data_IF_129694007614
#
_entry.id   IF_129694007614
#
_cell.length_a   1.000
_cell.length_b   1.000
_cell.length_c   1.000
_cell.angle_alpha   90.00
_cell.angle_beta   90.00
_cell.angle_gamma   90.00
#
_symmetry.space_group_name_H-M   'P 1'
#
loop_
_entity.id
_entity.type
_entity.pdbx_description
1 polymer ?
#
# COMPACT_ATOMS: atom_id res chain seq x y z
N UNK A 1 10.77 19.66 9.87
CA UNK A 1 11.53 17.96 9.80
C UNK A 1 11.06 16.91 10.48
N UNK A 2 9.95 17.32 11.52
CA UNK A 2 8.89 15.78 11.67
C UNK A 2 8.00 15.46 10.81
N UNK A 3 7.81 15.94 9.60
CA UNK A 3 6.77 15.79 8.94
C UNK A 3 7.27 14.83 8.05
N UNK A 4 8.60 14.70 6.85
CA UNK A 4 9.23 13.48 6.87
C UNK A 4 9.39 12.56 7.29
N UNK A 5 9.62 12.35 8.65
CA UNK A 5 9.86 11.11 9.75
C UNK A 5 8.25 10.69 9.95
N UNK A 6 7.73 11.55 9.95
CA UNK A 6 5.86 11.00 10.03
C UNK A 6 5.56 10.62 8.79
N UNK A 7 5.73 10.79 7.64
CA UNK A 7 5.35 10.60 6.31
C UNK A 7 6.45 8.84 6.00
N UNK A 8 8.03 8.73 6.59
CA UNK A 8 8.16 7.34 6.40
C UNK A 8 8.02 6.49 7.58
N UNK A 9 7.53 6.62 9.05
CA UNK A 9 6.57 6.01 9.44
C UNK A 9 4.91 5.40 9.27
N UNK A 10 4.23 6.60 8.54
CA UNK A 10 3.25 5.76 7.93
C UNK A 10 3.41 4.72 6.86
N UNK A 11 4.57 4.85 6.03
CA UNK A 11 4.78 4.32 4.97
C UNK A 11 5.42 2.53 5.31
N UNK A 12 5.69 2.70 6.10
CA UNK A 12 6.73 1.36 7.35
C UNK A 12 5.65 0.84 7.52
N UNK A 13 4.51 1.22 8.39
CA UNK A 13 3.50 0.79 9.47
C UNK A 13 2.30 0.73 8.18
N UNK A 14 2.21 1.02 6.72
CA UNK A 14 1.51 0.60 5.85
C UNK A 14 1.48 -0.85 5.56
N UNK A 15 3.18 -1.07 5.62
CA UNK A 15 3.52 -2.08 5.24
C UNK A 15 3.80 -3.52 5.94
N UNK A 16 4.35 -2.71 7.25
CA UNK A 16 4.04 -3.85 8.08
C UNK A 16 2.92 -4.82 8.27
N UNK A 17 1.39 -3.49 8.46
CA UNK A 17 0.48 -4.25 8.69
C UNK A 17 0.11 -5.03 7.71
N UNK A 18 0.09 -4.70 6.41
CA UNK A 18 -0.18 -5.37 5.09
C UNK A 18 0.53 -6.74 4.94
N UNK A 19 1.86 -6.62 5.69
CA UNK A 19 2.66 -7.68 5.01
C UNK A 19 2.19 -9.05 6.35
N UNK A 20 1.97 -8.30 7.66
CA UNK A 20 1.03 -8.88 8.95
C UNK A 20 -0.55 -9.68 8.07
N UNK A 21 -1.59 -9.44 7.13
CA UNK A 21 -2.60 -9.69 6.96
C UNK A 21 -2.43 -11.04 6.50
N UNK A 22 -2.96 -11.94 6.97
CA UNK A 22 -3.02 -13.06 6.41
C UNK A 22 -4.02 -13.71 5.91
N UNK A 23 -5.61 -13.01 5.67
CA UNK A 23 -6.67 -13.21 4.96
C UNK A 23 -7.16 -11.65 4.51
N UNK A 24 -8.32 -12.25 3.41
CA UNK A 24 -8.61 -10.89 3.00
C UNK A 24 -9.04 -9.37 3.48
N UNK A 25 -9.76 -9.72 4.58
CA UNK A 25 -10.14 -8.59 5.44
C UNK A 25 -9.05 -7.58 6.29
N UNK A 26 -8.23 -8.65 6.49
CA UNK A 26 -6.64 -7.46 7.38
C UNK A 26 -5.92 -6.79 6.03
N UNK A 27 -5.89 -7.19 4.87
CA UNK A 27 -5.29 -6.14 4.06
C UNK A 27 -6.45 -5.50 3.36
N UNK A 28 -7.42 -5.61 3.59
CA UNK A 28 -8.76 -4.18 3.52
C UNK A 28 -8.13 -3.40 4.49
N UNK A 29 -8.38 -3.85 5.63
CA UNK A 29 -8.39 -3.06 7.08
C UNK A 29 -6.67 -2.35 6.86
N UNK A 30 -5.62 -2.97 6.50
CA UNK A 30 -4.39 -2.40 6.41
C UNK A 30 -4.17 -1.37 5.56
N UNK A 31 -4.88 -1.35 4.16
CA UNK A 31 -4.58 -0.56 2.97
C UNK A 31 -5.89 0.66 3.65
N UNK A 32 -7.27 0.40 4.19
CA UNK A 32 -8.16 1.72 4.57
C UNK A 32 -7.35 2.53 6.24
N UNK A 33 -6.71 1.75 6.59
CA UNK A 33 -6.36 2.67 7.59
C UNK A 33 -4.88 3.46 7.11
N UNK A 34 -4.41 3.36 6.13
CA UNK A 34 -2.98 3.76 5.89
C UNK A 34 -3.13 5.15 4.23
N UNK A 35 -4.07 4.51 3.76
CA UNK A 35 -4.48 4.84 2.55
C UNK A 35 -5.38 6.07 2.36
N UNK A 36 -5.58 7.15 1.62
CA UNK A 36 -6.73 7.75 1.72
C UNK A 36 -7.94 7.25 0.54
N UNK A 37 -9.19 7.39 1.56
CA UNK A 37 -9.95 6.60 0.24
C UNK A 37 -10.24 7.39 -0.93
N UNK A 38 -9.84 8.41 -1.66
CA UNK A 38 -9.47 9.18 -3.21
C UNK A 38 -8.22 8.67 -3.47
N UNK A 39 -7.46 7.96 -3.06
CA UNK A 39 -6.36 7.18 -3.68
C UNK A 39 -7.19 6.47 -4.83
N UNK A 40 -5.79 6.74 -6.08
CA UNK A 40 -5.68 5.97 -7.21
C UNK A 40 -4.58 5.44 -7.06
N UNK A 41 -4.56 3.98 -7.42
CA UNK A 41 -3.52 3.25 -7.89
C UNK A 41 -3.52 2.92 -9.53
N UNK A 42 -2.24 2.67 -9.91
CA UNK A 42 -1.74 2.65 -11.31
C UNK A 42 -0.78 1.22 -11.00
N UNK A 43 -2.15 0.31 -12.00
CA UNK A 43 -1.25 -1.12 -11.58
C UNK A 43 -0.82 -1.75 -13.58
N UNK A 44 -0.35 -2.42 -13.78
CA UNK A 44 -0.58 -3.28 -15.02
C UNK A 44 -1.07 -3.87 -15.44
N UNK A 45 -1.83 -4.12 -16.86
CA UNK A 45 -2.51 -5.03 -17.45
C UNK A 45 -2.67 -6.75 -16.92
N UNK A 46 -3.43 -6.84 -15.67
CA UNK A 46 -5.28 -6.87 -15.85
C UNK A 46 -5.73 -5.66 -15.04
N UNK A 47 -5.36 -5.68 -14.18
CA UNK A 47 -5.43 -4.35 -13.22
C UNK A 47 -5.27 -2.98 -13.12
N UNK A 48 -4.99 -2.56 -14.12
CA UNK A 48 -4.76 -1.09 -14.70
C UNK A 48 -5.35 -0.43 -13.50
N UNK A 49 -6.04 0.72 -13.84
CA UNK A 49 -5.92 2.02 -12.93
C UNK A 49 -7.31 1.13 -11.77
N UNK A 50 -6.92 0.91 -10.40
CA UNK A 50 -7.96 0.96 -9.20
C UNK A 50 -8.11 2.57 -8.35
N UNK A 51 -9.53 2.41 -7.74
CA UNK A 51 -10.03 3.50 -7.22
C UNK A 51 -9.90 3.05 -5.76
N UNK A 52 -9.96 3.84 -4.97
CA UNK A 52 -9.99 3.37 -3.26
C UNK A 52 -9.24 2.15 -1.86
N UNK A 53 -8.76 2.14 -1.77
CA UNK A 53 -7.53 1.07 -0.96
C UNK A 53 -8.27 -0.31 -0.74
N UNK A 54 -9.70 -0.14 -0.44
CA UNK A 54 -10.50 -1.61 -0.88
C UNK A 54 -10.62 -2.57 -2.12
N UNK A 55 -10.59 -1.92 -3.05
CA UNK A 55 -10.36 -2.30 -4.19
C UNK A 55 -8.89 -2.80 -4.60
N UNK A 56 -7.68 -1.99 -4.48
CA UNK A 56 -6.32 -2.28 -4.28
C UNK A 56 -6.50 -3.56 -3.27
N UNK A 57 -6.98 -3.81 -2.06
CA UNK A 57 -6.67 -4.93 -1.55
C UNK A 57 -7.23 -6.11 -1.96
N UNK A 58 -8.72 -6.13 -2.64
CA UNK A 58 -9.69 -7.45 -3.20
C UNK A 58 -8.97 -7.57 -4.09
N UNK A 59 -9.14 -7.00 -4.96
CA UNK A 59 -8.03 -7.25 -6.51
C UNK A 59 -6.78 -7.55 -6.64
N UNK A 60 -5.84 -7.03 -5.81
CA UNK A 60 -4.43 -7.05 -6.23
C UNK A 60 -3.70 -8.14 -4.60
N UNK A 61 -3.56 -7.06 -3.64
CA UNK A 61 -3.04 -7.47 -2.37
C UNK A 61 -3.64 -9.41 -2.30
N UNK A 62 -4.42 -9.58 -1.48
CA UNK A 62 -5.13 -10.68 -1.53
C UNK A 62 -5.01 -11.79 -2.41
N UNK A 63 -5.41 -11.71 -3.67
CA UNK A 63 -4.92 -12.80 -4.38
C UNK A 63 -3.24 -13.03 -4.53
N UNK A 64 -2.87 -11.74 -4.90
CA UNK A 64 -1.41 -11.86 -4.86
C UNK A 64 -0.86 -12.57 -3.68
N UNK A 65 -1.26 -12.43 -2.09
CA UNK A 65 -0.72 -12.84 -0.94
C UNK A 65 -1.18 -14.37 -0.95
N UNK A 66 -2.65 -14.84 -1.62
CA UNK A 66 -3.21 -16.19 -1.60
C UNK A 66 -2.08 -17.07 -2.12
N UNK A 67 -1.86 -16.62 -3.75
CA UNK A 67 -0.36 -17.43 -4.89
C UNK A 67 0.70 -17.38 -4.53
N UNK A 68 1.29 -16.20 -3.59
CA UNK A 68 2.58 -16.80 -3.25
C UNK A 68 2.68 -16.86 -1.93
N UNK A 69 2.90 -17.94 -1.27
CA UNK A 69 3.29 -17.44 -0.24
C UNK A 69 4.45 -18.75 0.34
N UNK A 70 5.47 -18.26 1.24
CA UNK A 70 5.56 -16.94 1.99
C UNK A 70 5.85 -16.19 0.62
N UNK A 71 5.03 -15.03 0.69
CA UNK A 71 5.41 -13.97 0.59
C UNK A 71 6.44 -12.51 1.18
N UNK A 72 7.48 -12.39 0.82
CA UNK A 72 8.49 -11.22 1.38
C UNK A 72 8.87 -10.71 0.62
N UNK A 73 9.18 -9.33 1.49
CA UNK A 73 9.34 -7.95 1.34
C UNK A 73 10.62 -7.25 1.48
N UNK A 74 11.16 -7.02 0.37
CA UNK A 74 12.51 -6.51 0.05
C UNK A 74 12.68 -5.09 0.18
N UNK A 75 12.76 -3.95 0.85
CA UNK A 75 12.83 -2.74 1.03
C UNK A 75 14.28 -2.37 0.89
N UNK A 76 14.67 -2.63 -0.35
CA UNK A 76 16.12 -2.17 -1.08
C UNK A 76 16.08 -0.60 -1.57
N UNK A 77 15.24 0.17 -1.80
CA UNK A 77 14.73 1.55 -1.89
C UNK A 77 13.82 1.83 -0.86
N UNK A 78 13.61 2.89 -0.47
CA UNK A 78 12.62 3.40 0.85
C UNK A 78 12.04 5.26 0.19
N UNK A 79 11.03 5.26 -0.20
CA UNK A 79 10.77 6.83 -0.53
C UNK A 79 9.60 7.08 0.39
N UNK A 80 9.37 8.39 1.01
CA UNK A 80 8.24 9.10 1.35
C UNK A 80 8.72 10.31 1.79
N UNK A 81 7.59 11.38 1.38
CA UNK A 81 7.62 12.23 1.32
C UNK A 81 6.84 13.35 0.53
N UNK A 82 7.10 14.59 0.06
CA UNK A 82 6.10 14.97 -0.67
C UNK A 82 6.84 14.96 -2.03
N UNK A 83 5.41 14.88 -3.40
CA UNK A 83 6.10 14.80 -4.23
C UNK A 83 6.11 16.42 -5.13
N UNK A 84 7.90 16.26 -5.16
CA UNK A 84 7.74 17.48 -6.21
C UNK A 84 6.99 18.21 -7.61
N UNK A 85 6.25 17.01 -8.24
CA UNK A 85 5.50 17.26 -9.20
C UNK A 85 4.07 18.42 -8.66
N UNK A 86 3.87 18.08 -7.26
CA UNK A 86 2.74 18.86 -6.86
C UNK A 86 3.10 20.60 -6.55
N UNK A 87 3.88 20.96 -6.89
CA UNK A 87 4.77 21.99 -7.33
C UNK A 87 4.79 23.30 -5.70
N UNK A 88 5.29 22.12 -4.61
CA UNK A 88 5.84 22.91 -3.56
C UNK A 88 7.37 23.19 -3.27
#
# INVERSE_FOLDING_TARGET
>A
MNDLQNAKSVIRQYYEDLDAAVNQSDCVAAMERHCSPSMIWRGFHPFNELHNPGDVALQFWAPLKAALRPLQRRLDIFMAGRNAIDGF
#
